data_IF_939314255611
#
_entry.id   IF_939314255611
#
_cell.length_a   1.000
_cell.length_b   1.000
_cell.length_c   1.000
_cell.angle_alpha   90.00
_cell.angle_beta   90.00
_cell.angle_gamma   90.00
#
_symmetry.space_group_name_H-M   'P 1'
#
loop_
_entity.id
_entity.type
_entity.pdbx_description
1 polymer ?
#
# COMPACT_ATOMS: atom_id res chain seq x y z
N UNK A 1 0.10 2.03 22.08
CA UNK A 1 0.93 3.16 21.81
C UNK A 1 -0.12 4.19 20.78
N UNK A 2 -0.17 5.24 21.07
CA UNK A 2 -0.90 6.33 19.78
C UNK A 2 -0.01 6.36 19.02
N UNK A 3 -0.83 6.24 18.16
CA UNK A 3 0.29 5.96 16.07
C UNK A 3 0.33 7.55 15.88
N UNK A 4 1.54 7.79 15.67
CA UNK A 4 1.82 9.59 14.88
C UNK A 4 1.29 9.38 13.53
N UNK A 5 -0.34 10.30 13.63
CA UNK A 5 -0.39 10.68 12.05
C UNK A 5 0.72 11.26 11.18
N UNK A 6 1.71 11.67 11.68
CA UNK A 6 2.42 12.21 10.14
C UNK A 6 3.26 10.96 9.83
N UNK A 7 3.60 10.09 10.68
CA UNK A 7 4.91 9.04 10.67
C UNK A 7 4.01 7.81 10.09
N UNK A 8 3.17 7.46 10.97
CA UNK A 8 2.18 6.53 9.79
C UNK A 8 2.13 6.70 8.39
N UNK A 9 1.32 8.08 7.51
CA UNK A 9 1.17 8.66 6.61
C UNK A 9 2.64 8.56 5.58
N UNK A 10 3.90 8.92 6.27
CA UNK A 10 5.55 8.89 6.12
C UNK A 10 5.87 7.26 5.64
N UNK A 11 5.59 6.70 6.45
CA UNK A 11 5.67 5.19 6.34
C UNK A 11 5.44 4.41 5.10
N UNK A 12 3.75 4.75 5.05
CA UNK A 12 2.75 4.56 3.86
C UNK A 12 3.17 5.00 2.59
N UNK A 13 3.64 6.20 2.26
CA UNK A 13 4.46 6.66 1.20
C UNK A 13 5.62 6.45 0.70
N UNK A 14 6.68 5.94 1.65
CA UNK A 14 7.60 5.49 1.57
C UNK A 14 7.73 4.04 0.92
N UNK A 15 6.54 2.92 1.34
CA UNK A 15 6.41 1.54 1.03
C UNK A 15 5.94 1.70 -0.11
N UNK A 16 5.38 3.16 -0.78
CA UNK A 16 4.39 3.03 -1.67
C UNK A 16 5.49 3.29 -3.07
N UNK A 17 6.67 4.14 -2.49
CA UNK A 17 7.48 4.87 -3.64
C UNK A 17 8.48 3.63 -3.73
N UNK A 18 8.80 2.76 -2.41
CA UNK A 18 9.40 1.47 -2.86
C UNK A 18 8.52 0.65 -3.90
N UNK A 19 7.83 0.74 -3.65
CA UNK A 19 6.54 -0.63 -4.04
C UNK A 19 6.43 0.02 -5.76
N UNK A 20 6.48 1.03 -6.30
CA UNK A 20 6.30 1.64 -7.46
C UNK A 20 7.71 1.69 -8.19
N UNK A 21 8.61 1.89 -7.29
CA UNK A 21 9.93 1.55 -7.97
C UNK A 21 10.18 0.09 -8.73
N UNK A 22 10.20 -0.29 -7.64
CA UNK A 22 10.26 -1.90 -8.37
C UNK A 22 9.62 -2.59 -8.94
N UNK A 23 8.41 -1.92 -9.13
CA UNK A 23 7.79 -2.18 -10.80
C UNK A 23 8.25 -1.89 -11.88
N UNK A 24 9.07 -0.43 -11.77
CA UNK A 24 9.34 0.17 -13.27
C UNK A 24 10.93 -0.10 -13.45
N UNK A 25 11.77 -1.16 -12.30
CA UNK A 25 12.87 -1.63 -12.54
C UNK A 25 12.53 -2.88 -13.41
N UNK A 26 11.58 -3.39 -13.42
CA UNK A 26 11.01 -4.71 -14.35
C UNK A 26 11.70 -5.77 -13.60
N UNK A 27 12.42 -5.71 -12.48
CA UNK A 27 12.78 -6.69 -11.56
C UNK A 27 12.42 -8.15 -11.85
N UNK A 28 13.65 -9.25 -12.23
CA UNK A 28 13.51 -10.37 -12.64
C UNK A 28 12.74 -11.28 -11.32
N UNK A 29 11.56 -12.11 -11.75
CA UNK A 29 11.38 -13.02 -10.92
C UNK A 29 11.38 -13.70 -9.63
N UNK A 30 12.24 -12.69 -9.27
CA UNK A 30 13.03 -13.73 -7.44
C UNK A 30 12.19 -13.01 -6.21
N UNK A 31 11.64 -11.13 -6.32
CA UNK A 31 11.01 -10.60 -5.45
C UNK A 31 9.78 -10.42 -5.81
N UNK A 32 9.30 -11.13 -6.27
CA UNK A 32 7.27 -11.00 -5.86
C UNK A 32 6.56 -11.46 -4.89
N UNK A 33 7.60 -11.90 -4.19
CA UNK A 33 6.64 -12.17 -3.09
C UNK A 33 6.73 -10.96 -2.07
N UNK A 34 8.30 -10.16 -1.81
CA UNK A 34 8.47 -8.77 -1.12
C UNK A 34 7.40 -7.97 -1.96
N UNK A 35 7.22 -7.86 -3.28
CA UNK A 35 6.23 -6.83 -3.79
C UNK A 35 4.68 -7.43 -3.29
N UNK A 36 4.25 -8.12 -3.29
CA UNK A 36 2.72 -8.93 -3.13
C UNK A 36 2.57 -9.00 -0.90
N UNK A 37 3.65 -9.30 -0.18
CA UNK A 37 3.66 -8.66 0.67
C UNK A 37 3.49 -6.99 1.03
N UNK A 38 4.18 -6.29 0.72
CA UNK A 38 4.06 -4.66 0.64
C UNK A 38 3.08 -4.02 0.32
N UNK A 39 2.71 -4.29 -1.33
CA UNK A 39 1.12 -4.71 -1.45
C UNK A 39 0.16 -4.63 -0.66
N UNK A 40 0.36 -5.91 0.23
CA UNK A 40 -0.94 -6.38 0.98
C UNK A 40 -0.86 -5.78 2.38
N UNK A 41 0.43 -5.20 2.78
CA UNK A 41 0.33 -4.38 4.02
C UNK A 41 0.10 -3.31 3.67
N UNK A 42 0.19 -2.49 2.73
CA UNK A 42 -0.74 -1.18 2.04
C UNK A 42 -2.11 -1.30 2.39
N UNK A 43 -2.35 -2.15 1.81
CA UNK A 43 -4.39 -2.23 1.88
C UNK A 43 -4.46 -2.85 3.14
N UNK A 44 -4.03 -3.67 3.46
CA UNK A 44 -4.71 -4.10 4.96
C UNK A 44 -4.74 -3.55 6.06
N UNK A 45 -3.20 -2.54 6.84
CA UNK A 45 -3.15 -1.80 7.87
C UNK A 45 -3.99 -0.73 7.69
N UNK A 46 -4.60 0.03 7.18
CA UNK A 46 -5.64 0.51 8.15
C UNK A 46 -7.02 -0.14 8.50
N UNK A 47 -7.64 -1.25 7.67
CA UNK A 47 -8.13 -2.37 8.37
C UNK A 47 -7.66 -3.10 10.10
N UNK A 48 -6.20 -3.23 10.00
CA UNK A 48 -5.61 -3.60 11.25
C UNK A 48 -6.06 -2.38 12.32
N UNK A 49 -5.49 -0.86 12.15
CA UNK A 49 -5.86 -0.25 13.00
C UNK A 49 -7.04 0.74 13.26
N UNK A 50 -7.75 0.51 12.61
CA UNK A 50 -9.36 1.02 13.11
C UNK A 50 -9.41 2.19 13.73
N UNK A 51 -8.89 3.06 12.69
CA UNK A 51 -8.56 4.56 13.14
C UNK A 51 -9.21 5.64 11.61
N UNK A 52 -9.93 6.40 11.70
CA UNK A 52 -10.24 7.56 10.94
C UNK A 52 -9.06 8.42 10.72
N UNK A 53 -7.74 8.17 10.74
CA UNK A 53 -7.03 8.75 10.43
C UNK A 53 -5.74 7.66 9.49
N UNK A 54 -5.69 6.39 9.90
CA UNK A 54 -5.21 4.96 9.14
C UNK A 54 -6.54 4.69 7.76
N UNK A 55 -7.49 5.45 7.93
CA UNK A 55 -8.03 5.35 6.54
C UNK A 55 -8.11 6.20 5.94
N UNK A 56 -7.93 7.50 6.14
CA UNK A 56 -7.33 8.79 5.84
C UNK A 56 -6.22 8.24 4.61
N UNK A 57 -5.30 8.39 6.05
CA UNK A 57 -3.97 7.76 5.12
C UNK A 57 -4.26 6.33 3.84
N UNK A 58 -5.29 5.48 4.27
CA UNK A 58 -5.15 4.26 3.27
C UNK A 58 -5.82 4.86 2.26
N UNK A 59 -6.90 5.75 2.04
CA UNK A 59 -7.78 6.15 0.99
C UNK A 59 -6.72 7.08 0.26
N UNK A 60 -5.37 8.06 0.80
CA UNK A 60 -4.55 8.53 0.19
C UNK A 60 -3.76 7.51 -0.93
N UNK A 61 -3.37 6.37 -0.01
CA UNK A 61 -2.31 5.97 -0.74
C UNK A 61 -2.39 4.67 -1.87
N UNK A 62 -4.05 4.78 -1.59
CA UNK A 62 -4.41 3.85 -2.56
C UNK A 62 -4.90 4.55 -3.74
N UNK A 63 -5.19 5.60 -3.38
CA UNK A 63 -5.56 6.60 -5.09
C UNK A 63 -4.08 7.28 -5.57
N UNK A 64 -3.29 7.08 -4.72
CA UNK A 64 -1.91 6.92 -5.60
C UNK A 64 -1.52 6.05 -6.50
N UNK A 65 -1.26 5.19 -5.26
CA UNK A 65 -1.22 3.36 -6.11
C UNK A 65 -1.87 3.53 -7.47
N UNK A 66 -3.34 3.41 -7.70
CA UNK A 66 -4.04 3.07 -8.97
C UNK A 66 -3.62 4.27 -9.74
N UNK A 67 -3.29 5.53 -9.74
CA UNK A 67 -3.19 6.54 -10.02
C UNK A 67 -1.87 6.55 -10.93
N UNK A 68 -0.91 6.10 -10.21
CA UNK A 68 0.56 5.88 -10.76
C UNK A 68 0.93 4.83 -11.20
N UNK A 69 0.13 3.60 -10.97
CA UNK A 69 0.69 2.20 -11.91
C UNK A 69 -0.92 1.49 -11.66
N UNK A 70 -2.24 2.02 -13.26
CA UNK A 70 -3.26 1.34 -13.25
C UNK A 70 -3.22 -0.01 -13.46
N UNK A 71 -2.22 -0.73 -13.83
CA UNK A 71 -2.34 -2.16 -13.55
C UNK A 71 -2.13 -2.58 -12.58
N UNK A 72 -2.01 -1.90 -11.66
CA UNK A 72 -1.93 -2.72 -10.10
C UNK A 72 -3.34 -3.10 -9.55
N UNK A 73 -4.37 -2.05 -9.74
CA UNK A 73 -5.57 -1.74 -9.94
C UNK A 73 -6.21 -3.18 -9.43
N UNK A 74 -6.44 -3.91 -10.24
CA UNK A 74 -7.31 -5.18 -9.91
C UNK A 74 -6.61 -5.84 -8.61
N UNK A 75 -5.16 -5.80 -8.61
CA UNK A 75 -4.19 -6.65 -7.49
C UNK A 75 -4.78 -5.49 -6.12
N UNK A 76 -5.17 -4.26 -5.81
CA UNK A 76 -5.10 -3.25 -4.91
C UNK A 76 -6.88 -3.58 -4.45
N UNK A 77 -7.57 -3.44 -5.57
CA UNK A 77 -8.76 -4.19 -5.27
C UNK A 77 -9.19 -5.37 -4.43
N UNK A 78 -8.68 -6.62 -5.06
CA UNK A 78 -8.37 -7.53 -4.27
C UNK A 78 -8.01 -7.71 -2.93
N UNK A 79 -7.00 -7.10 -2.70
CA UNK A 79 -5.91 -6.94 -1.46
C UNK A 79 -7.40 -6.24 -0.37
N UNK A 80 -7.79 -5.36 -1.12
CA UNK A 80 -8.68 -4.12 0.04
C UNK A 80 -9.97 -4.95 -0.12
N UNK A 81 -10.63 -6.17 -0.83
CA UNK A 81 -11.65 -6.97 -0.15
C UNK A 81 -11.62 -7.92 0.61
N UNK A 82 -10.16 -8.19 0.55
CA UNK A 82 -9.68 -9.56 1.37
C UNK A 82 -9.47 -9.18 2.79
N UNK A 83 -9.52 -7.19 2.38
CA UNK A 83 -9.25 -7.21 4.70
C UNK A 83 -10.33 -6.59 5.02
N UNK A 84 -11.01 -6.33 4.41
CA UNK A 84 -12.50 -6.01 5.10
C UNK A 84 -13.63 -7.43 5.29
#
# INVERSE_FOLDING_TARGET
GEVDKPQFRETCSHATALLLSNLQVGQHKTDIKGFSCLLRLLCWCPAYMLTPDAMETGIYIWTWLVSAAPQLGSLVLSELVDAW
#
